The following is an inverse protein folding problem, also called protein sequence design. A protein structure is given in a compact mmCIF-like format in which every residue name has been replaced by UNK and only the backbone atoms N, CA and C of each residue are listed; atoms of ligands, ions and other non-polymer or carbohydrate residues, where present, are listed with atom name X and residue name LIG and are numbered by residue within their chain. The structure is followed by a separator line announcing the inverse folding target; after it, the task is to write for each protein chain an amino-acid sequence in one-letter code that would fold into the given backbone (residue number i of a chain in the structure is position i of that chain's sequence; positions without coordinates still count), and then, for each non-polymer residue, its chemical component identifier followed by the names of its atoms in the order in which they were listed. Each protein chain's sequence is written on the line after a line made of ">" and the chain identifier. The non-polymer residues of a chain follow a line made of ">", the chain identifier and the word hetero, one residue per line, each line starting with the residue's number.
data_IF_367088798008
#
_entry.id   IF_367088798008
#
_cell.length_a   1.000
_cell.length_b   1.000
_cell.length_c   1.000
_cell.angle_alpha   90.00
_cell.angle_beta   90.00
_cell.angle_gamma   90.00
#
_symmetry.space_group_name_H-M   'P 1'
#
loop_
_entity.id
_entity.type
_entity.pdbx_description
1 polymer ?
#
# COMPACT_ATOMS: atom_id res chain seq x y z
N UNK A 1 3.99 8.57 -9.31
CA UNK A 1 5.09 8.13 -7.83
C UNK A 1 4.06 8.20 -7.01
N UNK A 2 4.65 7.12 -5.96
CA UNK A 2 3.85 6.57 -4.40
C UNK A 2 5.03 6.28 -3.87
N UNK A 3 4.77 5.88 -2.36
CA UNK A 3 5.54 5.46 -1.36
C UNK A 3 4.90 3.83 -1.03
N UNK A 4 5.91 2.76 -1.10
CA UNK A 4 5.40 1.75 -0.44
C UNK A 4 5.05 1.69 1.22
N UNK A 5 3.85 1.13 1.72
CA UNK A 5 3.72 0.73 2.85
C UNK A 5 3.61 -0.34 3.42
N UNK A 6 3.37 -0.98 4.75
CA UNK A 6 3.03 -2.01 5.09
C UNK A 6 1.48 -2.38 5.01
N UNK A 7 0.83 -3.39 4.55
CA UNK A 7 -0.83 -3.07 4.07
C UNK A 7 -1.10 -2.70 6.04
N UNK A 8 -0.41 -3.34 7.15
CA UNK A 8 -0.57 -2.74 8.24
C UNK A 8 0.62 -2.68 9.17
N UNK A 9 0.65 -1.49 9.70
CA UNK A 9 2.11 -1.42 10.13
C UNK A 9 1.96 -1.51 12.02
N UNK A 10 2.11 -2.17 12.66
CA UNK A 10 1.27 -1.75 14.34
C UNK A 10 2.81 -1.51 14.89
N UNK A 11 3.09 -0.54 15.99
CA UNK A 11 3.89 -0.04 16.55
C UNK A 11 3.47 -1.21 18.08
N UNK A 12 4.74 -2.19 19.07
CA UNK A 12 4.60 -3.12 19.73
C UNK A 12 5.47 -1.76 20.74
N UNK A 13 4.08 -1.70 21.67
CA UNK A 13 4.10 -0.96 22.89
C UNK A 13 4.51 -1.90 24.07
N UNK A 14 5.83 -1.26 25.28
CA UNK A 14 5.46 -1.56 26.61
C UNK A 14 4.25 -0.95 26.89
N UNK A 15 3.44 -1.68 28.06
CA UNK A 15 2.03 -1.58 28.54
C UNK A 15 2.40 -1.57 29.94
N UNK A 16 3.66 -1.73 30.33
CA UNK A 16 3.67 -1.94 32.22
C UNK A 16 5.73 -1.60 31.83
N UNK A 17 5.77 -1.34 33.00
CA UNK A 17 6.98 -0.06 32.96
C UNK A 17 8.33 -0.92 33.71
N UNK A 18 9.59 -1.46 33.27
CA UNK A 18 10.41 -2.22 34.14
C UNK A 18 11.74 -2.54 33.04
N UNK A 19 12.47 -3.48 33.17
CA UNK A 19 13.36 -3.81 32.69
C UNK A 19 13.06 -4.81 31.89
N UNK A 20 13.82 -4.66 30.71
CA UNK A 20 14.07 -5.56 29.38
C UNK A 20 14.64 -6.65 29.45
N UNK A 21 14.18 -8.05 30.12
CA UNK A 21 14.71 -9.28 30.54
C UNK A 21 15.01 -9.69 29.69
N UNK A 22 14.05 -10.17 28.27
CA UNK A 22 14.37 -10.56 27.16
C UNK A 22 14.08 -10.34 25.93
N UNK A 23 14.54 -10.73 24.50
CA UNK A 23 14.06 -10.63 23.09
C UNK A 23 13.81 -12.16 22.68
N UNK A 24 13.30 -12.22 22.91
CA UNK A 24 13.00 -13.82 21.92
C UNK A 24 12.42 -13.63 20.20
N UNK A 25 13.18 -12.93 19.55
CA UNK A 25 13.19 -12.81 18.31
C UNK A 25 14.08 -12.25 17.61
N UNK A 26 14.12 -12.37 15.85
CA UNK A 26 16.00 -11.51 15.33
C UNK A 26 14.90 -10.20 14.78
N UNK A 27 15.90 -9.29 15.22
CA UNK A 27 16.10 -8.18 14.24
C UNK A 27 15.51 -8.40 12.65
N UNK A 28 14.66 -7.53 11.81
CA UNK A 28 14.29 -7.90 10.47
C UNK A 28 14.06 -8.95 9.68
N UNK A 29 13.21 -9.92 10.83
CA UNK A 29 13.28 -11.35 10.61
C UNK A 29 11.29 -10.94 10.78
N UNK A 30 10.86 -11.76 9.83
CA UNK A 30 9.53 -12.51 9.81
C UNK A 30 9.16 -13.02 11.58
N UNK A 31 7.86 -12.42 11.96
CA UNK A 31 7.70 -13.10 13.48
C UNK A 31 5.77 -13.82 13.45
N UNK A 32 5.50 -14.35 13.91
CA UNK A 32 3.87 -14.96 13.48
C UNK A 32 3.01 -14.00 14.80
N UNK A 33 1.60 -14.27 14.68
CA UNK A 33 0.65 -13.61 15.42
C UNK A 33 0.45 -14.59 16.50
N UNK A 34 0.84 -13.61 17.56
CA UNK A 34 0.70 -14.90 19.29
C UNK A 34 2.69 -15.04 19.46
N UNK A 35 3.31 -14.98 18.71
CA UNK A 35 4.51 -15.11 19.13
C UNK A 35 4.93 -14.07 20.06
N UNK A 36 5.76 -14.49 20.86
CA UNK A 36 6.35 -14.27 22.40
C UNK A 36 7.70 -13.31 21.63
N UNK A 37 7.62 -11.60 21.94
CA UNK A 37 9.00 -10.60 21.29
C UNK A 37 9.55 -10.17 22.41
N UNK A 38 9.07 -9.98 23.90
CA UNK A 38 9.64 -8.87 24.92
C UNK A 38 9.72 -9.71 26.08
N UNK A 39 9.75 -9.99 26.97
CA UNK A 39 9.81 -9.96 28.05
C UNK A 39 10.09 -9.07 29.13
N UNK A 40 9.42 -8.22 29.82
CA UNK A 40 9.58 -7.07 30.72
C UNK A 40 9.94 -8.18 32.42
N UNK A 41 10.87 -7.49 33.36
CA UNK A 41 10.86 -8.33 34.54
C UNK A 41 9.93 -8.54 35.13
N UNK A 42 9.18 -10.06 35.24
CA UNK A 42 7.66 -9.84 35.82
C UNK A 42 8.29 -10.35 37.34
N UNK A 43 8.73 -10.39 38.28
CA UNK A 43 9.37 -10.41 39.01
C UNK A 43 8.28 -9.73 40.45
N UNK A 44 8.38 -8.32 40.29
CA UNK A 44 7.14 -7.32 40.65
C UNK A 44 5.79 -7.66 40.58
N UNK A 45 5.75 -7.64 39.30
CA UNK A 45 4.04 -8.16 38.91
C UNK A 45 3.62 -9.49 39.51
N UNK A 46 4.90 -10.63 39.57
CA UNK A 46 4.46 -11.59 40.30
C UNK A 46 4.09 -11.53 42.00
N UNK A 47 5.04 -10.93 42.29
CA UNK A 47 4.57 -10.51 43.98
C UNK A 47 3.08 -9.65 44.38
N UNK A 48 2.79 -8.69 43.33
CA UNK A 48 1.51 -8.15 43.09
C UNK A 48 0.20 -9.51 43.35
N UNK A 49 0.46 -10.41 42.62
CA UNK A 49 -0.39 -11.47 42.03
C UNK A 49 -0.54 -12.03 43.58
N UNK A 50 0.45 -12.55 44.10
CA UNK A 50 0.54 -13.16 45.57
C UNK A 50 -0.09 -12.43 46.26
N UNK A 51 0.42 -11.08 47.03
CA UNK A 51 -0.31 -10.18 47.50
C UNK A 51 -2.45 -10.19 47.19
N UNK A 52 -2.11 -10.06 45.96
CA UNK A 52 -3.64 -9.75 45.85
C UNK A 52 -4.78 -11.37 45.82
N UNK A 53 -4.27 -12.48 45.81
CA UNK A 53 -3.85 -13.48 46.56
C UNK A 53 -4.34 -13.76 47.65
N UNK A 54 -3.43 -13.27 48.67
CA UNK A 54 -3.97 -12.74 49.93
C UNK A 54 -4.93 -12.47 50.16
N UNK A 55 -4.96 -11.06 50.01
CA UNK A 55 -6.05 -10.44 50.43
C UNK A 55 -7.60 -11.05 49.74
N UNK A 56 -8.10 -11.84 48.72
CA UNK A 56 -8.89 -12.68 47.96
C UNK A 56 -9.15 -13.86 49.43
N UNK A 57 -8.02 -14.50 49.62
CA UNK A 57 -8.10 -15.32 50.69
C UNK A 57 -8.66 -15.02 52.32
N UNK A 58 -8.30 -13.87 52.31
CA UNK A 58 -9.04 -13.40 53.75
C UNK A 58 -10.64 -13.08 53.92
N UNK A 59 -10.37 -11.98 52.40
CA UNK A 59 -12.17 -11.97 52.25
C UNK A 59 -12.93 -13.18 51.80
N UNK A 60 -12.14 -13.82 51.07
CA UNK A 60 -13.30 -15.61 51.20
C UNK A 60 -13.26 -16.08 52.63
N UNK A 61 -12.46 -16.07 53.50
CA UNK A 61 -12.76 -16.29 54.76
C UNK A 61 -13.47 -15.44 55.32
N UNK A 62 -13.84 -14.01 55.41
CA UNK A 62 -14.73 -13.32 55.90
C UNK A 62 -15.92 -13.70 55.48
N UNK A 63 -16.09 -14.03 54.46
CA UNK A 63 -17.63 -14.30 53.46
C UNK A 63 -18.00 -15.56 54.16
N UNK A 64 -17.15 -17.00 54.64
CA UNK A 64 -17.69 -18.10 54.91
C UNK A 64 -17.86 -17.84 56.43
N UNK A 65 -17.58 -16.80 57.32
CA UNK A 65 -17.93 -17.13 58.67
C UNK A 65 -19.18 -16.07 58.79
N UNK A 66 -19.21 -14.55 58.11
CA UNK A 66 -20.58 -13.73 57.75
C UNK A 66 -21.66 -14.79 57.27
N UNK A 67 -20.88 -15.88 56.33
CA UNK A 67 -22.32 -16.80 55.68
C UNK A 67 -22.59 -17.62 56.88
N UNK A 68 -21.83 -18.05 57.90
CA UNK A 68 -22.54 -19.11 58.81
C UNK A 68 -23.13 -18.46 60.07
N UNK A 69 -22.68 -17.49 59.86
CA UNK A 69 -23.33 -16.51 61.54
C UNK A 69 -24.69 -16.32 60.76
N UNK A 70 -25.00 -15.80 59.84
CA UNK A 70 -26.40 -15.42 59.06
C UNK A 70 -27.12 -16.95 58.91
N UNK A 71 -26.69 -18.03 58.58
CA UNK A 71 -27.05 -19.00 58.75
C UNK A 71 -27.59 -19.63 60.20
N UNK A 72 -27.11 -19.43 60.99
CA UNK A 72 -27.48 -19.60 62.59
C UNK A 72 -28.39 -18.96 63.14
N UNK A 73 -28.32 -17.24 62.30
CA UNK A 73 -28.84 -16.22 63.29
C UNK A 73 -30.70 -16.12 62.52
N UNK A 74 -30.65 -16.48 61.58
CA UNK A 74 -31.88 -16.42 60.43
C UNK A 74 -32.94 -17.88 61.02
N UNK A 75 -32.69 -19.02 61.36
CA UNK A 75 -33.72 -19.51 61.93
C UNK A 75 -34.38 -18.88 63.37
N UNK A 76 -33.17 -18.50 63.69
CA UNK A 76 -33.83 -18.39 65.35
C UNK A 76 -34.33 -16.90 65.36
N UNK A 77 -34.16 -15.96 64.52
CA UNK A 77 -35.16 -14.78 64.32
C UNK A 77 -36.56 -15.27 63.67
N UNK A 78 -36.62 -16.02 62.93
CA UNK A 78 -38.22 -17.19 62.76
C UNK A 78 -38.62 -17.67 63.93
N UNK A 79 -37.87 -18.15 65.03
CA UNK A 79 -38.52 -18.62 65.91
C UNK A 79 -38.78 -17.45 66.73
N UNK A 80 -38.86 -16.29 66.88
CA UNK A 80 -38.71 -15.30 67.73
C UNK A 80 -37.61 -15.64 68.98
N UNK A 81 -36.58 -16.18 68.90
CA UNK A 81 -35.58 -16.36 69.91
C UNK A 81 -34.23 -15.17 69.41
N UNK A 82 -34.36 -14.62 68.74
CA UNK A 82 -33.39 -13.00 68.48
C UNK A 82 -34.11 -11.90 68.21
N UNK A 83 -33.19 -10.92 68.30
CA UNK A 83 -34.35 -9.42 68.02
C UNK A 83 -34.09 -9.18 66.58
N UNK A 84 -34.95 -8.76 65.57
CA UNK A 84 -35.00 -8.75 64.21
C UNK A 84 -33.61 -7.27 63.92
N UNK A 85 -33.19 -6.66 64.65
CA UNK A 85 -32.24 -5.98 64.87
C UNK A 85 -30.72 -6.94 64.56
N UNK A 86 -30.36 -8.07 65.39
CA UNK A 86 -29.50 -9.13 65.43
C UNK A 86 -29.46 -9.65 63.97
N UNK A 87 -30.98 -9.68 63.15
CA UNK A 87 -31.09 -10.43 62.22
C UNK A 87 -30.47 -9.66 61.04
N UNK A 88 -30.85 -8.51 61.21
CA UNK A 88 -30.76 -7.32 59.97
C UNK A 88 -29.15 -7.01 60.16
N UNK A 89 -28.55 -6.60 61.31
CA UNK A 89 -26.92 -6.82 61.49
C UNK A 89 -26.35 -7.78 60.80
N UNK A 90 -26.69 -9.37 60.82
CA UNK A 90 -26.18 -10.16 60.50
C UNK A 90 -26.12 -10.35 58.36
N UNK A 91 -27.44 -9.87 58.17
CA UNK A 91 -27.52 -9.61 56.77
C UNK A 91 -26.84 -8.66 56.17
N UNK A 92 -26.52 -7.72 56.94
CA UNK A 92 -26.06 -6.56 56.50
C UNK A 92 -24.11 -6.87 56.75
N UNK A 93 -23.71 -8.10 57.53
CA UNK A 93 -22.21 -8.26 57.58
C UNK A 93 -21.99 -9.10 56.36
N UNK A 94 -23.16 -10.28 56.40
CA UNK A 94 -22.91 -10.73 54.84
C UNK A 94 -22.84 -10.41 53.34
N UNK A 95 -23.95 -9.27 53.18
CA UNK A 95 -23.67 -8.81 52.03
C UNK A 95 -22.26 -7.90 52.13
N UNK A 96 -21.71 -7.08 52.90
CA UNK A 96 -20.55 -6.57 53.21
C UNK A 96 -19.35 -7.39 52.90
N UNK A 97 -19.22 -8.75 53.41
CA UNK A 97 -18.29 -9.54 52.92
C UNK A 97 -18.18 -10.16 51.71
N UNK A 98 -19.56 -10.33 51.15
CA UNK A 98 -19.80 -10.22 49.94
C UNK A 98 -18.99 -9.11 49.13
N UNK A 99 -19.68 -8.06 49.07
CA UNK A 99 -18.79 -6.99 48.60
C UNK A 99 -17.25 -6.82 48.31
N UNK A 100 -16.14 -7.25 49.30
CA UNK A 100 -15.43 -7.09 49.92
C UNK A 100 -14.61 -8.06 49.79
N UNK A 101 -15.86 -9.60 49.29
CA UNK A 101 -14.61 -10.72 47.85
C UNK A 101 -14.43 -9.94 46.67
N UNK A 102 -15.45 -9.83 46.17
CA UNK A 102 -16.26 -9.09 44.55
C UNK A 102 -14.95 -7.83 44.49
N UNK A 103 -14.61 -7.45 45.64
CA UNK A 103 -13.50 -6.56 45.48
C UNK A 103 -12.36 -6.76 45.66
N UNK A 104 -11.77 -7.80 45.60
CA UNK A 104 -10.61 -8.87 46.29
C UNK A 104 -10.14 -9.74 45.12
N UNK A 105 -11.45 -10.31 44.25
CA UNK A 105 -11.26 -10.83 43.13
C UNK A 105 -10.85 -9.87 41.77
N UNK A 106 -11.50 -8.55 42.09
CA UNK A 106 -11.58 -7.76 41.00
C UNK A 106 -9.64 -7.48 41.04
N UNK A 107 -9.21 -7.09 42.20
CA UNK A 107 -7.55 -6.73 42.28
C UNK A 107 -6.95 -8.11 42.01
N UNK A 108 -7.01 -8.95 42.60
CA UNK A 108 -6.25 -10.20 41.83
C UNK A 108 -6.60 -10.41 40.49
N UNK A 109 -7.55 -9.71 39.58
CA UNK A 109 -7.93 -9.50 38.30
C UNK A 109 -6.88 -8.31 37.38
N UNK A 110 -6.54 -7.36 38.26
CA UNK A 110 -5.86 -6.42 37.73
C UNK A 110 -4.76 -6.78 37.91
N UNK A 111 -4.30 -7.30 38.97
CA UNK A 111 -2.87 -7.81 39.26
C UNK A 111 -2.57 -8.79 38.06
N UNK A 112 -3.15 -9.78 37.81
CA UNK A 112 -2.76 -10.82 36.61
C UNK A 112 -2.99 -10.18 35.29
N UNK A 113 -3.59 -8.96 35.06
CA UNK A 113 -4.09 -8.41 34.06
C UNK A 113 -2.35 -7.64 33.47
N UNK A 114 -2.24 -6.50 34.86
CA UNK A 114 -0.41 -6.48 34.68
C UNK A 114 0.64 -7.58 34.60
N UNK A 115 0.51 -8.27 34.77
CA UNK A 115 1.98 -9.24 34.97
C UNK A 115 1.53 -10.01 33.37
N UNK A 116 0.21 -10.42 32.94
CA UNK A 116 0.31 -10.57 31.39
C UNK A 116 0.90 -9.26 30.51
N UNK A 117 0.65 -7.87 30.97
CA UNK A 117 1.47 -7.13 29.67
C UNK A 117 2.99 -7.30 30.28
N UNK A 118 3.75 -8.14 30.84
CA UNK A 118 4.89 -8.02 30.97
C UNK A 118 5.53 -8.91 29.75
N UNK A 119 4.71 -9.71 29.26
CA UNK A 119 5.07 -10.65 27.88
C UNK A 119 3.84 -10.14 26.52
N UNK A 120 5.20 -9.81 25.69
CA UNK A 120 4.71 -8.30 24.89
C UNK A 120 5.22 -9.87 23.52
N UNK A 121 3.74 -9.70 22.82
CA UNK A 121 3.45 -10.70 22.11
C UNK A 121 3.32 -9.98 20.49
N UNK A 122 3.00 -10.66 19.41
CA UNK A 122 3.24 -10.31 18.22
C UNK A 122 1.24 -10.06 17.59
N UNK A 123 1.00 -8.96 17.23
CA UNK A 123 -0.42 -8.66 17.25
C UNK A 123 -0.72 -9.08 16.07
N UNK A 124 0.31 -9.59 15.07
CA UNK A 124 0.00 -9.91 13.95
C UNK A 124 1.03 -10.59 13.14
N UNK A 125 1.29 -11.35 12.08
CA UNK A 125 1.98 -11.78 11.24
C UNK A 125 2.68 -10.79 10.48
N UNK A 126 3.98 -10.61 10.42
CA UNK A 126 4.87 -9.67 9.52
C UNK A 126 6.05 -9.66 9.86
N UNK A 127 6.94 -8.61 9.24
CA UNK A 127 8.40 -8.42 9.55
C UNK A 127 8.48 -7.54 10.27
N UNK A 128 9.14 -7.99 11.34
CA UNK A 128 9.37 -6.83 13.08
C UNK A 128 11.18 -5.90 12.67
N UNK A 129 10.69 -5.02 12.97
CA UNK A 129 12.03 -3.60 12.44
C UNK A 129 13.17 -4.08 13.95
N UNK A 130 13.97 -3.20 13.98
CA UNK A 130 15.04 -2.93 14.74
C UNK A 130 14.29 -2.54 16.13
N UNK A 131 14.97 -3.14 17.13
CA UNK A 131 14.35 -2.37 18.69
C UNK A 131 15.26 -1.60 18.49
N UNK A 132 14.34 -0.35 19.31
CA UNK A 132 14.86 0.55 19.89
C UNK A 132 14.57 0.39 20.91
N UNK A 133 14.87 -0.05 22.09
CA UNK A 133 15.31 -0.99 23.48
C UNK A 133 16.33 -2.29 23.19
N UNK A 134 17.12 -2.00 24.20
CA UNK A 134 18.23 -3.73 24.32
C UNK A 134 17.83 -4.11 25.54
N UNK A 135 18.26 -5.58 25.58
CA UNK A 135 18.05 -5.90 26.73
C UNK A 135 19.15 -5.77 28.39
N UNK A 136 18.29 -5.22 29.14
CA UNK A 136 18.80 -4.72 30.70
C UNK A 136 18.68 -3.15 30.30
N UNK A 137 17.76 -2.53 29.64
CA UNK A 137 17.22 -1.06 29.61
C UNK A 137 15.77 -1.16 30.24
N UNK A 138 15.69 -0.18 30.54
CA UNK A 138 14.38 0.17 31.70
C UNK A 138 13.22 0.76 30.18
N UNK A 139 12.20 0.45 29.99
CA UNK A 139 11.09 0.64 29.32
C UNK A 139 9.81 1.22 29.96
N UNK A 140 8.68 1.12 28.77
CA UNK A 140 7.46 1.60 29.29
C UNK A 140 7.01 2.93 29.66
N UNK A 141 8.27 4.14 30.58
CA UNK A 141 7.71 4.96 30.51
C UNK A 141 8.65 6.34 30.15
N UNK A 142 8.36 7.38 29.52
CA UNK A 142 9.18 8.42 29.18
C UNK A 142 10.26 8.51 30.48
N UNK A 143 11.60 9.36 30.00
CA UNK A 143 11.63 9.67 28.76
C UNK A 143 12.56 8.05 28.11
N UNK A 144 12.26 7.49 28.88
CA UNK A 144 12.80 5.75 28.20
C UNK A 144 11.67 5.10 26.95
N UNK A 145 12.02 4.44 26.40
CA UNK A 145 11.38 3.56 25.13
C UNK A 145 10.02 3.14 25.31
N UNK A 146 8.60 3.79 25.08
CA UNK A 146 7.55 3.17 25.21
C UNK A 146 7.21 2.04 23.86
N UNK A 147 7.08 2.38 22.47
CA UNK A 147 7.43 1.52 21.38
C UNK A 147 8.97 1.16 21.63
N UNK A 148 8.67 -0.35 21.62
CA UNK A 148 9.56 -0.69 20.95
C UNK A 148 10.11 -1.09 19.89
N UNK A 149 9.61 -1.69 19.45
CA UNK A 149 9.88 -1.88 17.70
C UNK A 149 8.19 -1.53 16.72
N UNK A 150 8.27 -2.28 15.69
CA UNK A 150 7.22 -2.16 14.71
C UNK A 150 7.10 -3.54 14.10
N UNK A 151 6.02 -4.23 14.08
CA UNK A 151 6.01 -5.30 13.07
C UNK A 151 4.58 -4.73 11.79
N UNK A 152 5.49 -4.91 10.64
CA UNK A 152 4.96 -4.53 9.58
C UNK A 152 4.31 -6.06 8.41
N UNK A 153 3.49 -5.99 8.12
CA UNK A 153 2.75 -6.95 7.27
C UNK A 153 3.27 -6.30 5.78
N UNK A 154 3.69 -6.97 5.14
CA UNK A 154 4.18 -6.66 3.39
C UNK A 154 3.90 -7.40 2.46
N UNK A 155 2.98 -8.43 3.05
CA UNK A 155 2.51 -8.96 1.78
C UNK A 155 0.70 -9.03 2.36
N UNK A 156 0.02 -8.19 1.51
CA UNK A 156 -0.09 -7.81 0.80
C UNK A 156 1.02 -6.43 0.55
N UNK A 157 1.98 -6.12 0.26
CA UNK A 157 2.31 -4.44 -0.11
C UNK A 157 1.33 -3.64 -0.34
N UNK A 158 0.94 -2.31 0.16
CA UNK A 158 0.44 -1.62 -0.32
C UNK A 158 1.13 0.04 -0.96
N UNK A 159 0.25 0.52 -1.85
CA UNK A 159 1.47 1.98 -1.96
C UNK A 159 0.64 2.57 -2.35
N UNK A 160 0.51 4.14 -1.53
CA UNK A 160 0.36 5.12 -1.51
C UNK A 160 0.72 5.95 -2.50
N UNK A 161 -0.17 6.56 -3.63
CA UNK A 161 0.21 7.33 -4.47
C UNK A 161 -0.82 8.63 -4.81
N UNK A 162 -0.62 9.70 -5.56
CA UNK A 162 -1.30 10.88 -5.98
C UNK A 162 -1.79 10.60 -7.49
N UNK A 163 -3.15 11.19 -7.48
CA UNK A 163 -3.73 11.11 -8.90
C UNK A 163 -3.94 12.34 -8.91
N UNK A 164 -3.66 12.91 -10.22
CA UNK A 164 -4.21 14.20 -10.68
C UNK A 164 -6.16 14.32 -10.96
N UNK A 165 -6.65 15.24 -10.25
CA UNK A 165 -8.43 15.72 -10.85
C UNK A 165 -8.56 15.16 -11.57
N UNK A 166 -7.66 15.78 -12.76
CA UNK A 166 -8.38 15.15 -14.61
C UNK A 166 -8.40 14.33 -14.62
N UNK A 167 -7.90 13.56 -14.10
CA UNK A 167 -7.39 11.78 -14.39
C UNK A 167 -8.36 11.22 -13.59
N UNK A 168 -8.58 11.43 -12.43
CA UNK A 168 -9.88 10.95 -11.80
C UNK A 168 -11.01 11.06 -12.62
N UNK A 169 -11.38 12.45 -12.84
CA UNK A 169 -12.69 12.61 -13.38
C UNK A 169 -12.78 11.77 -14.57
N UNK A 170 -11.89 11.61 -15.45
CA UNK A 170 -11.80 10.91 -16.59
C UNK A 170 -12.32 9.12 -16.52
N UNK A 171 -11.58 8.99 -15.15
CA UNK A 171 -11.68 7.29 -15.32
C UNK A 171 -13.30 7.39 -14.77
N UNK A 172 -13.80 8.08 -13.35
CA UNK A 172 -14.81 8.17 -12.97
C UNK A 172 -16.14 8.36 -13.82
N UNK A 173 -16.03 9.45 -14.90
CA UNK A 173 -16.85 9.20 -15.72
C UNK A 173 -17.64 8.15 -16.53
N UNK A 174 -15.85 7.40 -16.99
CA UNK A 174 -15.73 6.09 -17.58
C UNK A 174 -16.94 4.98 -16.81
N UNK A 175 -16.12 4.79 -15.62
CA UNK A 175 -16.72 3.77 -14.21
C UNK A 175 -18.48 4.46 -14.40
N UNK A 176 -19.03 5.40 -14.30
CA UNK A 176 -20.36 5.39 -14.37
C UNK A 176 -21.00 4.97 -15.56
N UNK A 177 -20.17 5.31 -16.93
CA UNK A 177 -20.79 5.13 -18.04
C UNK A 177 -20.53 2.75 -18.15
N UNK A 178 -19.52 2.51 -18.27
CA UNK A 178 -19.54 1.21 -17.92
C UNK A 178 -20.78 0.44 -16.87
N UNK A 179 -20.50 1.34 -15.02
CA UNK A 179 -21.56 0.46 -14.27
C UNK A 179 -23.23 0.51 -15.07
N UNK A 180 -23.10 1.98 -15.75
CA UNK A 180 -24.76 2.17 -16.16
C UNK A 180 -24.71 0.18 -17.56
N UNK A 181 -24.31 0.17 -18.33
CA UNK A 181 -24.04 -0.63 -19.48
C UNK A 181 -24.17 -2.04 -19.09
N UNK A 182 -23.32 -2.48 -17.85
CA UNK A 182 -23.41 -3.72 -17.74
C UNK A 182 -23.14 -4.28 -16.28
N UNK A 183 -24.33 -4.89 -15.53
CA UNK A 183 -24.24 -5.77 -14.39
C UNK A 183 -23.28 -6.54 -14.00
N UNK A 184 -22.97 -7.16 -14.99
CA UNK A 184 -21.74 -8.37 -15.08
C UNK A 184 -20.28 -7.55 -15.14
N UNK A 185 -19.46 -8.65 -14.16
CA UNK A 185 -18.03 -8.58 -14.60
C UNK A 185 -17.36 -7.19 -14.19
N UNK A 186 -17.04 -6.57 -13.18
CA UNK A 186 -15.85 -6.23 -12.58
C UNK A 186 -14.33 -6.37 -12.87
N UNK A 187 -14.74 -7.94 -12.83
CA UNK A 187 -13.10 -8.71 -12.48
C UNK A 187 -11.96 -8.72 -13.63
N UNK A 188 -12.39 -7.94 -15.27
CA UNK A 188 -11.49 -8.18 -16.13
C UNK A 188 -10.93 -6.83 -16.35
N UNK A 189 -10.41 -6.16 -15.19
CA UNK A 189 -9.70 -4.73 -14.67
C UNK A 189 -7.78 -5.69 -14.86
N UNK A 190 -7.29 -5.21 -15.97
CA UNK A 190 -6.31 -5.13 -16.35
C UNK A 190 -5.81 -4.33 -14.91
N UNK A 191 -5.08 -5.00 -13.80
CA UNK A 191 -5.03 -4.54 -12.89
C UNK A 191 -4.10 -3.48 -12.74
N UNK A 192 -3.67 -2.64 -11.56
CA UNK A 192 -2.41 -1.97 -11.95
C UNK A 192 -0.84 -2.28 -11.65
N UNK A 193 0.02 -1.89 -12.71
CA UNK A 193 1.58 -2.45 -12.35
C UNK A 193 2.46 -1.33 -11.82
N UNK A 194 3.33 -2.12 -10.83
CA UNK A 194 4.12 -1.61 -9.80
C UNK A 194 5.60 -1.16 -10.31
N UNK A 195 6.08 -0.45 -10.42
CA UNK A 195 7.60 0.06 -11.51
C UNK A 195 8.38 0.07 -10.23
N UNK A 196 9.12 -0.76 -10.22
CA UNK A 196 10.17 -0.51 -8.98
C UNK A 196 11.42 0.67 -9.70
N UNK A 197 12.19 0.82 -8.28
CA UNK A 197 13.29 2.11 -8.52
C UNK A 197 15.07 1.88 -9.38
N UNK A 198 14.06 0.33 -9.39
CA UNK A 198 15.84 0.09 -11.12
C UNK A 198 14.91 0.22 -12.10
N UNK A 199 13.36 0.52 -12.18
CA UNK A 199 13.06 0.34 -13.73
C UNK A 199 12.12 -1.17 -14.13
N UNK A 200 12.14 -1.68 -13.44
CA UNK A 200 11.71 -3.42 -13.44
C UNK A 200 9.96 -2.99 -13.11
N UNK A 201 9.22 -3.91 -13.50
CA UNK A 201 8.09 -4.33 -13.16
C UNK A 201 8.09 -5.22 -12.53
N UNK A 202 7.14 -5.03 -11.26
CA UNK A 202 6.83 -6.46 -10.58
C UNK A 202 5.88 -7.10 -10.82
N UNK A 203 6.37 -8.51 -10.27
CA UNK A 203 5.59 -9.61 -11.08
C UNK A 203 4.15 -9.82 -11.30
N UNK A 204 3.52 -9.22 -9.77
CA UNK A 204 1.98 -9.02 -9.64
C UNK A 204 1.64 -8.03 -9.81
N UNK A 205 0.32 -8.30 -10.31
CA UNK A 205 -0.41 -6.42 -10.61
C UNK A 205 -1.20 -6.71 -9.24
N UNK A 206 -1.19 -5.04 -8.78
CA UNK A 206 -2.29 -4.75 -7.80
C UNK A 206 -3.75 -4.18 -7.93
N UNK A 207 -4.56 -3.75 -7.05
CA UNK A 207 -5.74 -3.40 -7.38
C UNK A 207 -5.85 -2.11 -5.80
N UNK A 208 -6.75 -1.25 -6.67
CA UNK A 208 -6.85 -0.35 -5.68
C UNK A 208 -7.94 -0.39 -4.75
N UNK A 209 -7.64 -0.83 -3.42
CA UNK A 209 -8.22 -0.86 -2.29
C UNK A 209 -8.98 0.33 -1.83
N UNK A 210 -8.05 1.90 -1.20
CA UNK A 210 -8.94 2.84 -0.88
C UNK A 210 -8.44 4.05 -1.49
N UNK A 211 -9.32 5.17 -1.39
CA UNK A 211 -8.90 6.40 -2.43
C UNK A 211 -9.49 7.54 -1.14
N UNK A 212 -9.18 8.52 -1.05
CA UNK A 212 -9.33 9.86 0.03
C UNK A 212 -10.15 10.04 -0.61
N UNK A 213 -11.54 10.47 0.38
CA UNK A 213 -12.71 11.44 0.29
C UNK A 213 -12.51 12.71 -0.70
N UNK A 214 -11.69 13.00 -0.10
CA UNK A 214 -11.27 14.89 -0.89
C UNK A 214 -9.81 14.93 -1.61
N UNK A 215 -10.03 16.11 -2.72
CA UNK A 215 -8.75 16.16 -2.93
C UNK A 215 -8.20 17.43 -2.52
N UNK A 216 -7.34 17.32 -2.46
CA UNK A 216 -6.13 18.27 -1.69
C UNK A 216 -5.62 19.85 -2.58
N UNK A 217 -6.54 20.63 -1.70
CA UNK A 217 -6.64 22.36 -2.74
C UNK A 217 -5.76 22.77 -3.00
N UNK A 218 -4.14 22.24 -3.06
CA UNK A 218 -3.00 22.94 -2.71
C UNK A 218 -2.51 22.24 -3.79
N UNK A 219 -2.39 20.67 -4.55
CA UNK A 219 -1.82 20.26 -5.03
C UNK A 219 -2.90 19.99 -6.40
N UNK A 220 -4.07 20.08 -6.32
CA UNK A 220 -5.11 19.44 -7.17
C UNK A 220 -4.87 18.19 -7.13
N UNK A 221 -4.53 17.23 -6.49
CA UNK A 221 -4.39 15.52 -6.27
C UNK A 221 -5.41 14.94 -5.33
N UNK A 222 -5.48 13.71 -5.05
CA UNK A 222 -6.15 13.18 -3.68
C UNK A 222 -5.63 11.63 -4.08
N UNK A 223 -5.38 11.18 -2.92
CA UNK A 223 -4.76 10.27 -2.96
C UNK A 223 -5.35 9.01 -2.81
N UNK A 224 -4.89 8.07 -3.42
CA UNK A 224 -5.13 6.52 -3.21
C UNK A 224 -3.81 5.52 -3.02
N UNK A 225 -4.97 4.21 -2.40
CA UNK A 225 -4.19 3.23 -2.10
C UNK A 225 -4.42 2.06 -3.00
N UNK A 226 -3.41 1.18 -3.33
CA UNK A 226 -3.34 -0.27 -3.83
C UNK A 226 -2.58 -0.86 -3.60
N UNK A 227 -3.01 -2.28 -2.82
CA UNK A 227 -2.39 -3.43 -2.28
C UNK A 227 -1.98 -4.11 -4.10
N UNK A 228 -0.68 -4.85 -3.90
CA UNK A 228 0.24 -5.72 -4.67
C UNK A 228 0.57 -6.93 -3.63
N UNK A 229 0.27 -8.52 -4.07
CA UNK A 229 1.05 -9.36 -3.69
C UNK A 229 2.02 -9.42 -3.58
N UNK A 230 2.93 -9.54 -2.48
CA UNK A 230 4.50 -10.02 -2.46
C UNK A 230 5.14 -10.98 -1.84
N UNK A 231 4.64 -12.17 -2.04
CA UNK A 231 4.94 -13.17 -1.65
C UNK A 231 6.43 -13.59 -1.67
N UNK A 232 6.96 -12.77 -2.59
CA UNK A 232 8.88 -12.74 -2.26
C UNK A 232 9.21 -12.25 -1.27
N UNK A 233 8.27 -10.90 -0.74
CA UNK A 233 9.01 -10.06 0.42
C UNK A 233 10.40 -9.26 -0.45
N UNK A 234 10.14 -9.02 -1.57
CA UNK A 234 11.13 -8.01 -2.38
C UNK A 234 10.68 -6.85 -2.34
N UNK A 235 9.60 -6.22 -2.01
CA UNK A 235 8.79 -4.93 -1.97
C UNK A 235 9.24 -4.29 -0.72
N UNK A 236 9.87 -3.39 -0.53
CA UNK A 236 9.69 -3.00 1.49
C UNK A 236 8.62 -1.84 1.85
N UNK A 237 8.54 -2.04 2.79
CA UNK A 237 7.72 -0.56 3.04
C UNK A 237 8.65 0.59 2.88
N UNK A 238 8.44 1.74 2.84
CA UNK A 238 8.92 3.11 2.56
C UNK A 238 10.03 3.38 1.16
N UNK A 239 10.03 2.28 0.11
CA UNK A 239 10.46 2.71 -1.07
C UNK A 239 9.35 3.19 -1.54
N UNK A 240 10.42 4.08 -2.90
CA UNK A 240 9.78 5.00 -3.58
C UNK A 240 9.00 3.81 -5.10
N UNK A 241 8.09 3.71 -5.49
CA UNK A 241 7.53 3.23 -6.55
C UNK A 241 6.85 3.62 -7.19
N UNK A 242 6.30 3.70 -9.01
CA UNK A 242 5.69 4.16 -9.32
C UNK A 242 4.75 3.15 -10.18
N UNK A 243 3.70 3.66 -10.35
CA UNK A 243 2.24 2.90 -10.79
C UNK A 243 1.74 3.12 -11.60
N UNK A 244 1.61 2.66 -12.67
CA UNK A 244 1.20 2.29 -14.03
C UNK A 244 -0.41 1.66 -14.11
N UNK A 245 -0.94 2.64 -14.59
CA UNK A 245 -2.89 1.82 -15.04
C UNK A 245 -2.94 2.36 -16.36
N UNK A 246 -3.82 1.57 -16.86
CA UNK A 246 -4.34 1.17 -18.04
C UNK A 246 -5.72 2.16 -18.00
N UNK A 247 -6.10 3.85 -18.28
CA UNK A 247 -7.34 4.69 -18.27
C UNK A 247 -7.62 4.10 -19.39
N UNK A 248 -7.62 3.85 -21.00
CA UNK A 248 -8.54 3.47 -22.02
C UNK A 248 -8.01 2.75 -23.06
N UNK A 249 -8.45 1.95 -23.64
CA UNK A 249 -7.74 1.12 -24.76
C UNK A 249 -8.98 1.40 -25.87
N UNK A 250 -8.32 1.53 -26.80
CA UNK A 250 -9.14 1.95 -28.22
C UNK A 250 -8.90 1.09 -28.98
N UNK A 251 -9.63 0.89 -29.35
CA UNK A 251 -9.92 -0.51 -30.32
C UNK A 251 -9.62 0.26 -31.92
N UNK A 252 -8.99 0.03 -32.59
CA UNK A 252 -8.71 0.39 -34.19
C UNK A 252 -8.48 1.65 -34.49
N UNK A 253 -7.67 2.10 -33.70
CA UNK A 253 -7.07 3.52 -33.09
C UNK A 253 -6.01 3.87 -34.48
N UNK A 254 -5.89 4.92 -35.41
CA UNK A 254 -4.95 5.50 -36.41
C UNK A 254 -3.61 6.09 -35.89
N UNK A 255 -3.00 5.37 -35.77
CA UNK A 255 -2.03 5.46 -35.12
C UNK A 255 -0.32 6.24 -36.32
N UNK A 256 -0.05 7.11 -36.09
CA UNK A 256 1.24 7.96 -36.97
C UNK A 256 2.25 8.39 -36.72
N UNK A 257 3.40 7.93 -37.04
CA UNK A 257 4.72 8.46 -36.52
C UNK A 257 4.81 9.84 -36.23
N UNK A 258 5.35 10.40 -34.89
CA UNK A 258 4.97 11.59 -34.75
C UNK A 258 5.94 12.61 -36.05
N UNK A 259 6.97 12.41 -36.11
CA UNK A 259 7.76 12.71 -37.37
C UNK A 259 6.80 13.47 -38.71
N UNK A 260 5.87 12.30 -39.09
CA UNK A 260 4.93 12.61 -39.67
C UNK A 260 4.05 13.58 -39.96
N UNK A 261 3.66 14.25 -38.58
CA UNK A 261 2.68 14.97 -38.20
C UNK A 261 3.33 16.54 -38.00
N UNK A 262 2.77 17.32 -38.93
CA UNK A 262 3.40 18.92 -39.04
C UNK A 262 1.99 19.58 -38.03
N UNK A 263 3.11 20.16 -37.45
CA UNK A 263 2.00 21.55 -36.58
C UNK A 263 2.81 23.08 -37.32
N UNK A 264 1.37 23.03 -37.05
CA UNK A 264 1.37 24.62 -38.08
C UNK A 264 0.57 26.07 -37.23
N UNK A 265 0.53 26.73 -36.32
CA UNK A 265 -0.47 27.61 -35.77
C UNK A 265 -1.38 26.92 -35.44
N UNK A 266 -1.11 25.95 -34.25
CA UNK A 266 -2.13 25.25 -33.80
C UNK A 266 -2.76 24.08 -34.25
N UNK A 267 -2.58 24.06 -35.80
CA UNK A 267 -3.64 22.92 -36.69
C UNK A 267 -2.46 21.86 -36.74
N UNK A 268 -2.62 20.36 -36.82
CA UNK A 268 -1.79 19.09 -37.24
C UNK A 268 -1.97 18.92 -38.06
N UNK A 269 -1.10 18.44 -39.29
CA UNK A 269 -1.48 18.35 -40.62
C UNK A 269 -0.36 17.00 -40.74
N UNK A 270 -1.23 16.31 -42.29
CA UNK A 270 -0.30 15.21 -42.38
C UNK A 270 -0.33 15.25 -44.05
N UNK A 271 0.94 15.05 -44.80
CA UNK A 271 0.93 14.82 -45.85
C UNK A 271 0.54 12.95 -46.43
N UNK A 272 -0.71 12.84 -47.21
CA UNK A 272 -1.30 11.71 -47.57
C UNK A 272 -0.48 11.83 -48.54
N UNK A 273 -0.29 10.22 -49.39
CA UNK A 273 0.44 9.71 -50.26
C UNK A 273 -0.91 9.26 -51.34
N UNK A 274 -1.59 9.44 -52.19
CA UNK A 274 -2.50 8.97 -52.75
C UNK A 274 -2.20 7.72 -54.24
N UNK A 275 -2.95 7.02 -54.49
CA UNK A 275 -2.43 5.61 -55.41
C UNK A 275 -1.62 6.28 -55.98
N UNK A 276 -2.11 7.02 -57.12
CA UNK A 276 -1.52 7.71 -58.16
C UNK A 276 -0.14 8.50 -57.71
N UNK A 277 0.10 8.55 -56.38
CA UNK A 277 1.40 9.02 -56.14
C UNK A 277 1.31 10.35 -55.77
N UNK A 278 0.20 10.88 -55.89
CA UNK A 278 0.42 12.39 -56.10
C UNK A 278 -0.15 12.47 -53.92
N UNK A 279 0.99 13.80 -54.15
CA UNK A 279 0.88 14.42 -51.83
C UNK A 279 -0.23 15.17 -52.32
N UNK A 280 -1.01 14.79 -50.72
CA UNK A 280 -1.78 15.71 -50.37
C UNK A 280 -2.26 16.16 -48.83
N UNK A 281 -2.03 17.37 -49.07
CA UNK A 281 -1.62 17.78 -47.46
C UNK A 281 -3.36 17.56 -47.27
N UNK A 282 -3.80 17.36 -45.88
CA UNK A 282 -4.91 16.57 -45.03
C UNK A 282 -4.50 17.41 -43.85
N UNK A 283 -5.62 18.38 -42.78
CA UNK A 283 -5.34 18.56 -41.96
C UNK A 283 -6.39 17.48 -41.16
N UNK A 284 -5.22 17.22 -39.70
CA UNK A 284 -5.56 16.01 -38.91
C UNK A 284 -6.58 16.52 -37.40
N UNK A 285 -7.00 15.80 -36.80
CA UNK A 285 -7.34 16.06 -35.41
C UNK A 285 -6.92 14.78 -34.62
N UNK A 286 -5.26 15.35 -33.91
CA UNK A 286 -4.50 14.73 -33.36
C UNK A 286 -4.89 14.84 -31.76
N UNK A 287 -5.11 13.47 -31.25
CA UNK A 287 -5.37 13.05 -29.78
C UNK A 287 -3.90 13.00 -28.81
N UNK A 288 -3.98 12.29 -28.06
CA UNK A 288 -2.90 12.30 -27.41
C UNK A 288 -1.85 11.38 -28.03
N UNK A 289 -0.55 11.49 -27.46
CA UNK A 289 0.69 11.01 -28.21
C UNK A 289 0.97 9.81 -27.06
N UNK A 290 1.45 8.71 -27.90
CA UNK A 290 1.29 7.31 -27.30
C UNK A 290 3.06 6.92 -27.73
N UNK A 291 3.78 6.85 -26.97
CA UNK A 291 5.36 6.34 -27.14
C UNK A 291 5.72 7.43 -28.50
N UNK A 292 6.26 7.02 -29.46
CA UNK A 292 6.67 7.86 -30.72
C UNK A 292 5.20 7.87 -31.76
N UNK A 293 4.21 7.89 -31.08
CA UNK A 293 3.16 7.58 -32.08
C UNK A 293 2.14 8.55 -31.86
N UNK A 294 1.43 9.96 -32.83
CA UNK A 294 0.38 10.30 -32.92
C UNK A 294 -1.12 9.56 -32.91
N UNK A 295 -1.93 9.48 -32.20
CA UNK A 295 -3.16 9.21 -32.11
C UNK A 295 -3.87 10.40 -33.09
N UNK A 296 -4.29 9.88 -34.20
CA UNK A 296 -5.61 10.51 -34.92
C UNK A 296 -6.99 10.01 -34.54
N UNK A 297 -7.54 11.28 -34.30
CA UNK A 297 -9.14 11.23 -34.27
C UNK A 297 -9.91 10.93 -34.94
N UNK A 298 -9.19 12.26 -36.06
CA UNK A 298 -10.03 12.33 -37.43
C UNK A 298 -9.46 13.05 -38.84
N UNK A 299 -9.62 12.96 -39.99
CA UNK A 299 -8.88 13.10 -40.97
C UNK A 299 -8.04 12.13 -41.35
N UNK A 300 -7.24 11.04 -41.12
CA UNK A 300 -7.13 9.85 -42.00
C UNK A 300 -8.25 8.90 -42.09
N UNK A 301 -8.29 7.74 -43.28
CA UNK A 301 -8.61 6.70 -42.78
C UNK A 301 -7.85 5.37 -43.04
N UNK A 302 -7.85 4.23 -42.76
CA UNK A 302 -7.21 2.81 -42.39
C UNK A 302 -6.81 2.50 -43.89
N UNK A 303 -5.51 2.07 -43.38
CA UNK A 303 -4.49 1.70 -44.04
C UNK A 303 -3.99 3.23 -45.71
N UNK A 304 -4.03 4.35 -45.36
CA UNK A 304 -4.00 5.20 -46.12
C UNK A 304 -2.06 5.34 -45.91
N UNK A 305 -1.57 5.62 -46.42
CA UNK A 305 0.08 6.44 -46.82
C UNK A 305 0.29 7.13 -46.31
N UNK A 306 1.56 7.67 -45.03
CA UNK A 306 1.86 8.85 -44.72
C UNK A 306 2.94 9.15 -44.92
N UNK A 307 3.63 10.45 -45.58
CA UNK A 307 4.77 10.53 -45.26
C UNK A 307 5.57 10.96 -44.24
N UNK A 308 6.58 10.38 -44.14
CA UNK A 308 7.12 10.49 -42.50
C UNK A 308 8.16 11.17 -42.35
N UNK A 309 8.82 10.87 -43.77
CA UNK A 309 10.28 11.75 -44.09
C UNK A 309 10.30 12.47 -45.26
N UNK A 310 10.95 13.73 -44.90
CA UNK A 310 11.11 14.58 -46.69
C UNK A 310 9.97 15.67 -46.32
N UNK A 311 9.12 15.98 -45.32
CA UNK A 311 7.99 16.62 -45.58
C UNK A 311 8.54 18.14 -45.80
N UNK A 312 9.68 18.44 -45.36
CA UNK A 312 9.63 20.35 -46.25
C UNK A 312 9.63 20.51 -47.72
N UNK A 313 9.61 19.57 -48.41
CA UNK A 313 10.06 19.68 -49.45
C UNK A 313 8.70 18.85 -50.49
N UNK A 314 7.86 18.43 -49.94
CA UNK A 314 6.50 18.36 -50.37
C UNK A 314 5.60 19.59 -50.44
N UNK A 315 4.90 19.31 -51.22
CA UNK A 315 3.52 20.21 -51.72
C UNK A 315 2.67 19.70 -52.31
N UNK A 316 1.38 20.36 -51.32
CA UNK A 316 0.32 19.86 -52.34
C UNK A 316 -0.17 19.51 -54.00
N UNK A 317 -0.41 18.39 -54.07
CA UNK A 317 -0.45 18.08 -55.56
C UNK A 317 0.45 17.71 -56.12
N UNK A 318 1.96 17.80 -55.19
CA UNK A 318 3.24 16.93 -56.16
C UNK A 318 3.45 15.76 -56.39
N UNK A 319 3.58 15.23 -57.40
CA UNK A 319 3.81 13.89 -57.30
C UNK A 319 5.27 13.21 -56.93
N UNK A 320 5.43 12.00 -56.22
CA UNK A 320 6.74 11.55 -55.40
C UNK A 320 7.04 10.14 -55.62
N UNK A 321 8.14 10.10 -55.71
CA UNK A 321 8.44 8.48 -55.75
C UNK A 321 8.49 7.81 -54.26
N UNK A 322 7.27 7.12 -53.64
CA UNK A 322 7.50 7.00 -52.38
C UNK A 322 7.96 5.85 -52.05
N UNK A 323 9.30 5.62 -51.17
CA UNK A 323 10.02 4.89 -50.63
C UNK A 323 9.38 4.06 -49.62
N UNK A 324 9.36 2.94 -48.89
CA UNK A 324 9.36 2.06 -48.01
C UNK A 324 10.35 2.41 -47.09
N UNK A 325 10.02 1.90 -45.50
CA UNK A 325 10.94 2.20 -44.61
C UNK A 325 12.41 1.17 -45.04
N UNK A 326 12.00 0.22 -45.43
CA UNK A 326 13.00 -1.08 -45.76
C UNK A 326 13.88 -0.47 -46.84
N UNK A 327 13.42 0.14 -48.12
CA UNK A 327 13.80 0.69 -49.36
C UNK A 327 15.14 1.64 -48.82
N UNK A 328 14.30 2.39 -47.87
CA UNK A 328 15.22 3.54 -47.12
C UNK A 328 16.44 3.43 -46.56
N UNK A 329 15.82 1.99 -45.69
CA UNK A 329 17.46 1.24 -44.80
C UNK A 329 18.28 0.58 -45.95
N UNK A 330 17.87 0.17 -46.56
CA UNK A 330 19.03 -0.35 -47.58
C UNK A 330 19.52 0.65 -49.10
N UNK A 331 18.66 2.14 -48.97
CA UNK A 331 19.48 2.92 -49.87
C UNK A 331 20.74 3.45 -49.27
N UNK A 332 20.00 4.09 -48.06
CA UNK A 332 21.29 4.35 -46.99
C UNK A 332 22.79 3.14 -46.58
N UNK A 333 22.40 2.03 -46.36
CA UNK A 333 23.23 1.03 -46.39
C UNK A 333 24.18 1.11 -47.67
N UNK A 334 23.61 1.40 -48.55
CA UNK A 334 24.53 1.22 -50.00
C UNK A 334 25.08 2.44 -50.30
N UNK A 335 24.79 4.25 -49.82
CA UNK A 335 25.38 5.23 -49.42
C UNK A 335 26.51 5.01 -48.81
N UNK A 336 26.48 4.42 -47.69
CA UNK A 336 27.40 4.46 -46.72
C UNK A 336 28.91 3.39 -47.11
N UNK A 337 27.98 2.47 -47.71
CA UNK A 337 28.93 1.66 -48.21
C UNK A 337 30.10 2.19 -49.42
N UNK A 338 29.57 3.31 -50.34
CA UNK A 338 29.69 4.02 -51.27
C UNK A 338 30.56 4.92 -50.78
N UNK A 339 30.19 5.60 -49.67
CA UNK A 339 31.65 6.84 -49.02
C UNK A 339 32.71 6.37 -48.37
N UNK A 340 32.82 4.78 -47.95
CA UNK A 340 33.60 4.01 -47.43
C UNK A 340 34.59 3.46 -48.61
N UNK A 341 34.34 3.70 -49.64
CA UNK A 341 35.04 2.85 -50.57
C UNK A 341 35.71 4.15 -51.37
N UNK A 342 35.15 5.46 -51.69
CA UNK A 342 35.75 6.42 -52.17
C UNK A 342 36.69 7.01 -50.72
N UNK A 343 36.46 7.02 -49.79
CA UNK A 343 37.40 7.24 -48.88
C UNK A 343 38.61 6.71 -48.69
N UNK A 344 38.28 4.73 -49.24
CA UNK A 344 39.47 4.36 -49.21
C UNK A 344 40.36 4.67 -50.09
N UNK A 345 39.91 4.74 -51.63
CA UNK A 345 40.55 4.97 -53.10
C UNK A 345 41.50 6.60 -52.69
N UNK A 346 40.96 7.64 -52.14
CA UNK A 346 41.57 8.80 -51.82
C UNK A 346 42.91 8.66 -50.96
N UNK A 347 42.67 7.92 -50.26
CA UNK A 347 43.66 8.00 -49.28
C UNK A 347 44.90 6.97 -49.52
N UNK A 348 44.24 6.05 -50.80
CA UNK A 348 45.26 5.47 -51.51
C UNK A 348 46.13 6.58 -52.11
N UNK A 349 46.10 7.19 -52.66
CA UNK A 349 46.71 8.42 -53.56
C UNK A 349 47.07 8.93 -53.10
N UNK A 350 47.48 9.48 -52.32
CA UNK A 350 48.03 10.45 -50.84
C UNK A 350 49.30 9.29 -50.20
N UNK A 351 49.30 8.55 -50.59
CA UNK A 351 50.63 7.44 -49.70
C UNK A 351 51.55 7.06 -50.77
N UNK A 352 51.48 7.46 -52.08
CA UNK A 352 52.30 7.32 -53.29
C UNK A 352 53.24 8.72 -53.56
N UNK A 353 52.79 9.64 -53.00
CA UNK A 353 53.71 11.31 -53.08
C UNK A 353 54.65 11.05 -52.15
#
# INVERSE_FOLDING_TARGET
>A
VGSTLGSVDIPIRARVEGILESMDFREGREVEEGQLLYTIDPRPFEAKVVEAKGYLAEATTMLAKAKSDLGRIRPLAEMKAVSQQDLDSAVAEYEAAQGSLQAAEAQLEQANIELSYTRIHSPIDGRIGISAAKVGEFVGKEPNPVVLNYVSQADPIRVRFAVNERVYLAGARRFAEVRARTNEELEDRQGLELILADGKVHAHRGHVVNYDAAVNPTTGTFTMEADFPNPDGIVLAGQFARVRGVLETRKDALLVPQRAVSELQGNYRVFVIAQDNTVQLRDVQAGPRIDDMWLIEKGLEPNERVAVEGLLRLQNGMTVNPLTPEEVAAAQEQQEAGEKQAGKESGAEEAEE
#
